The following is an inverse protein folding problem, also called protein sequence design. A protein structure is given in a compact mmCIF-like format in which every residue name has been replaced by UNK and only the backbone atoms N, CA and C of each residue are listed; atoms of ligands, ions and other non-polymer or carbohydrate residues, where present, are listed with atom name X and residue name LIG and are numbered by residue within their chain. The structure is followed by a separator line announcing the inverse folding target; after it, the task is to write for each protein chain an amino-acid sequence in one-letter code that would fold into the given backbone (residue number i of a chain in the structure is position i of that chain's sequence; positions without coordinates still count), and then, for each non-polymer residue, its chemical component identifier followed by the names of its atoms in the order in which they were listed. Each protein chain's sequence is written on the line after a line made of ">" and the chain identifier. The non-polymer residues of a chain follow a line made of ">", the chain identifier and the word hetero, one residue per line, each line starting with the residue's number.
data_IF_266007474678
#
_entry.id   IF_266007474678
#
_cell.length_a   1.000
_cell.length_b   1.000
_cell.length_c   1.000
_cell.angle_alpha   90.00
_cell.angle_beta   90.00
_cell.angle_gamma   90.00
#
_symmetry.space_group_name_H-M   'P 1'
#
loop_
_entity.id
_entity.type
_entity.pdbx_description
1 polymer ?
#
# COMPACT_ATOMS: atom_id res chain seq x y z
N UNK A 1 9.19 -8.64 -21.10
CA UNK A 1 7.60 -8.80 -22.07
C UNK A 1 6.60 -7.92 -22.54
N UNK A 2 6.20 -7.76 -23.68
CA UNK A 2 5.39 -6.78 -24.08
C UNK A 2 3.76 -7.33 -24.11
N UNK A 3 3.48 -6.62 -23.08
CA UNK A 3 1.48 -6.90 -23.07
C UNK A 3 1.13 -6.33 -23.82
N UNK A 4 0.43 -7.39 -24.45
CA UNK A 4 -1.07 -6.88 -25.78
C UNK A 4 -2.18 -6.58 -25.01
N UNK A 5 -2.56 -5.25 -25.13
CA UNK A 5 -3.40 -4.37 -25.02
C UNK A 5 -5.13 -4.59 -25.57
N UNK A 6 -4.86 -5.09 -26.58
CA UNK A 6 -6.06 -5.95 -27.16
C UNK A 6 -7.17 -6.49 -26.43
N UNK A 7 -6.65 -7.16 -25.76
CA UNK A 7 -7.15 -8.71 -24.98
C UNK A 7 -7.35 -8.03 -23.44
N UNK A 8 -7.93 -6.91 -23.06
CA UNK A 8 -7.99 -6.06 -21.76
C UNK A 8 -9.11 -5.24 -22.16
N UNK A 9 -10.40 -6.73 -21.93
CA UNK A 9 -12.01 -6.04 -22.24
C UNK A 9 -12.31 -6.23 -20.79
N UNK A 10 -12.60 -5.35 -20.30
CA UNK A 10 -13.18 -5.62 -18.85
C UNK A 10 -14.61 -6.15 -18.71
N UNK A 11 -14.63 -7.36 -17.62
CA UNK A 11 -15.54 -8.05 -17.38
C UNK A 11 -15.79 -8.41 -16.11
N UNK A 12 -16.27 -7.25 -15.47
CA UNK A 12 -16.60 -7.84 -14.03
C UNK A 12 -17.64 -6.58 -13.79
N UNK A 13 -18.74 -7.00 -13.60
CA UNK A 13 -19.83 -6.28 -13.57
C UNK A 13 -20.29 -6.05 -11.75
N UNK A 14 -20.88 -4.82 -11.85
CA UNK A 14 -20.74 -4.36 -10.37
C UNK A 14 -19.56 -3.21 -9.97
N UNK A 15 -19.21 -1.78 -10.14
CA UNK A 15 -18.12 -1.00 -9.34
C UNK A 15 -17.19 -0.82 -9.44
N UNK A 16 -16.11 -1.43 -11.06
CA UNK A 16 -15.14 -1.19 -11.30
C UNK A 16 -14.96 0.74 -11.48
N UNK A 17 -16.17 1.50 -11.34
CA UNK A 17 -15.78 2.92 -11.95
C UNK A 17 -15.71 3.43 -10.63
N UNK A 18 -16.46 2.92 -9.41
CA UNK A 18 -15.94 3.86 -8.15
C UNK A 18 -14.23 3.38 -7.51
N UNK A 19 -14.30 2.14 -7.85
CA UNK A 19 -12.73 1.73 -7.43
C UNK A 19 -11.11 2.36 -8.07
N UNK A 20 -11.80 2.53 -9.78
CA UNK A 20 -10.90 3.22 -10.62
C UNK A 20 -11.02 4.54 -10.34
N UNK A 21 -12.05 5.35 -10.10
CA UNK A 21 -12.15 6.43 -9.69
C UNK A 21 -11.52 7.01 -8.32
N UNK A 22 -11.56 6.30 -7.17
CA UNK A 22 -10.64 6.29 -6.33
C UNK A 22 -8.87 6.18 -6.41
N UNK A 23 -8.72 5.13 -7.44
CA UNK A 23 -7.34 4.33 -7.79
C UNK A 23 -6.58 6.28 -8.21
N UNK A 24 -7.55 6.69 -9.14
CA UNK A 24 -7.35 8.02 -10.23
C UNK A 24 -7.02 9.21 -9.22
N UNK A 25 -7.54 9.34 -7.92
CA UNK A 25 -8.05 10.24 -7.12
C UNK A 25 -6.63 9.99 -6.51
N UNK A 26 -6.35 9.02 -5.89
CA UNK A 26 -5.53 8.66 -4.79
C UNK A 26 -3.76 8.70 -5.56
N UNK A 27 -4.13 8.54 -6.95
CA UNK A 27 -3.08 8.53 -7.97
C UNK A 27 -2.22 10.18 -7.98
N UNK A 28 -3.34 11.24 -7.95
CA UNK A 28 -3.01 12.55 -7.91
C UNK A 28 -3.25 13.69 -6.95
N UNK A 29 -4.04 13.34 -6.38
CA UNK A 29 -4.11 14.04 -4.99
C UNK A 29 -2.91 14.48 -4.51
N UNK A 30 -2.50 15.59 -3.80
CA UNK A 30 -1.42 15.90 -3.41
C UNK A 30 -0.80 15.18 -2.41
N UNK A 31 0.66 15.14 -1.91
CA UNK A 31 1.10 14.48 -0.76
C UNK A 31 0.50 14.47 0.12
N UNK A 32 0.78 15.95 0.75
CA UNK A 32 0.14 16.26 2.00
C UNK A 32 -1.19 15.38 2.21
N UNK A 33 -1.82 15.14 1.85
CA UNK A 33 -3.33 14.51 1.60
C UNK A 33 -3.67 13.10 1.31
N UNK A 34 -2.65 12.94 0.65
CA UNK A 34 -3.04 11.03 0.51
C UNK A 34 -2.97 10.25 1.69
N UNK A 35 -1.72 10.05 2.95
CA UNK A 35 -2.26 9.56 4.02
C UNK A 35 -3.43 10.07 4.43
N UNK A 36 -4.38 11.13 4.48
CA UNK A 36 -5.55 11.90 5.14
C UNK A 36 -6.52 10.89 4.51
N UNK A 37 -6.38 10.96 3.19
CA UNK A 37 -7.52 10.19 2.77
C UNK A 37 -7.51 8.69 2.28
N UNK A 38 -6.35 8.05 2.58
CA UNK A 38 -6.43 6.64 3.26
C UNK A 38 -7.10 6.46 4.38
N UNK A 39 -6.73 7.34 5.43
CA UNK A 39 -7.01 7.18 6.68
C UNK A 39 -8.74 7.19 7.32
N UNK A 40 -9.45 7.63 5.73
CA UNK A 40 -11.02 7.89 6.04
C UNK A 40 -11.78 6.16 5.02
N UNK A 41 -10.47 5.45 4.47
CA UNK A 41 -11.05 4.57 4.02
C UNK A 41 -10.96 3.49 5.34
N UNK A 42 -11.83 2.70 6.44
CA UNK A 42 -11.96 2.01 7.03
C UNK A 42 -12.56 1.07 6.78
N UNK A 43 -13.76 0.95 5.76
CA UNK A 43 -14.25 -0.54 5.34
C UNK A 43 -13.63 -0.75 4.04
N UNK A 44 -13.40 -1.63 3.30
CA UNK A 44 -13.48 -1.80 2.12
C UNK A 44 -14.33 -2.16 1.08
N UNK A 45 -15.65 -1.17 0.68
CA UNK A 45 -16.70 -1.37 -0.20
C UNK A 45 -16.41 -1.05 -1.41
N UNK A 46 -15.41 -1.62 -1.98
CA UNK A 46 -15.30 -1.04 -3.85
C UNK A 46 -15.28 -3.04 -4.09
N UNK A 47 -15.27 -3.28 -4.96
CA UNK A 47 -15.75 -4.12 -5.88
C UNK A 47 -13.80 -4.80 -5.97
N UNK A 48 -14.11 -6.40 -6.75
CA UNK A 48 -13.04 -7.14 -6.43
C UNK A 48 -12.08 -6.43 -8.04
N UNK A 49 -10.90 -5.93 -7.93
CA UNK A 49 -10.24 -5.13 -8.65
C UNK A 49 -8.78 -5.78 -9.10
N UNK A 50 -8.05 -5.22 -10.41
CA UNK A 50 -7.15 -6.24 -10.76
C UNK A 50 -6.19 -4.40 -10.35
N UNK A 51 -4.70 -5.35 -9.57
CA UNK A 51 -3.93 -4.31 -8.36
C UNK A 51 -2.98 -3.60 -9.68
N UNK A 52 -3.22 -3.90 -10.95
CA UNK A 52 -2.65 -2.93 -11.75
C UNK A 52 -3.33 -1.58 -12.10
N UNK A 53 -4.46 -1.71 -11.92
CA UNK A 53 -5.11 -0.78 -11.50
C UNK A 53 -4.35 0.62 -10.89
N UNK A 54 -4.08 0.04 -9.49
CA UNK A 54 -4.03 0.67 -8.19
C UNK A 54 -1.54 0.86 -8.66
N UNK A 55 -1.59 0.55 -9.60
CA UNK A 55 -0.08 1.09 -9.96
C UNK A 55 1.04 2.20 -9.01
N UNK A 56 0.29 3.13 -9.85
CA UNK A 56 0.41 4.85 -9.54
C UNK A 56 -0.05 5.17 -8.18
N UNK A 57 -0.66 4.41 -6.95
CA UNK A 57 -0.89 4.75 -5.82
C UNK A 57 0.23 3.96 -5.30
N UNK A 58 0.26 2.67 -5.37
CA UNK A 58 1.57 2.21 -4.58
C UNK A 58 2.93 2.41 -4.97
N UNK A 59 3.41 2.71 -5.97
CA UNK A 59 4.65 3.53 -6.11
C UNK A 59 4.61 4.69 -5.35
N UNK A 60 3.70 5.65 -5.21
CA UNK A 60 4.04 6.43 -3.94
C UNK A 60 3.97 6.21 -2.86
N UNK A 61 3.37 5.54 -2.38
CA UNK A 61 3.18 4.50 -0.97
C UNK A 61 4.75 3.98 -0.76
N UNK A 62 5.22 3.28 -1.78
CA UNK A 62 6.18 2.61 -2.04
C UNK A 62 7.62 3.77 -1.51
N UNK A 63 7.39 4.76 -1.91
CA UNK A 63 8.54 5.49 -1.62
C UNK A 63 8.46 6.23 -0.47
N UNK A 64 7.43 6.41 0.29
CA UNK A 64 7.28 6.39 1.85
C UNK A 64 7.95 4.94 2.59
N UNK A 65 7.58 3.90 2.36
CA UNK A 65 8.05 2.54 2.81
C UNK A 65 9.91 2.68 2.65
N UNK A 66 9.93 2.81 1.81
CA UNK A 66 11.50 2.91 1.09
C UNK A 66 11.94 4.40 2.49
N UNK A 67 11.44 5.61 2.19
CA UNK A 67 11.92 6.16 3.30
C UNK A 67 12.29 6.00 4.90
N UNK A 68 11.18 4.99 5.35
CA UNK A 68 10.82 4.96 6.41
C UNK A 68 11.80 3.47 6.77
N UNK A 69 12.08 2.59 6.16
CA UNK A 69 12.71 1.21 6.17
C UNK A 69 14.44 1.61 6.11
N UNK A 70 14.97 3.27 5.86
CA UNK A 70 16.35 3.29 5.63
C UNK A 70 16.71 3.12 7.03
N UNK A 71 18.23 2.88 7.10
CA UNK A 71 18.80 2.38 8.24
C UNK A 71 19.42 4.42 8.66
N UNK A 72 19.09 4.66 9.70
CA UNK A 72 19.63 5.63 10.67
C UNK A 72 20.60 4.85 11.78
N UNK A 73 22.04 5.01 11.61
CA UNK A 73 22.81 4.55 12.26
C UNK A 73 23.45 2.67 11.71
N UNK A 74 23.40 2.16 12.65
CA UNK A 74 24.13 0.30 12.39
C UNK A 74 22.54 -0.34 12.03
N UNK A 75 21.81 0.01 13.36
CA UNK A 75 20.82 -0.98 13.08
C UNK A 75 19.68 -0.82 12.68
N UNK A 76 19.36 1.03 13.09
CA UNK A 76 17.84 1.56 13.47
C UNK A 76 16.80 1.76 12.16
N UNK A 77 15.70 1.34 12.00
CA UNK A 77 14.91 2.21 11.08
C UNK A 77 14.99 3.36 11.33
N UNK A 78 14.43 3.95 10.08
CA UNK A 78 14.46 5.95 9.97
C UNK A 78 13.24 5.96 10.99
N UNK A 79 11.95 5.12 10.45
CA UNK A 79 10.86 4.83 11.42
C UNK A 79 11.03 4.66 12.73
N UNK A 80 11.83 4.58 13.32
CA UNK A 80 12.10 3.77 14.99
C UNK A 80 12.59 4.82 15.82
N UNK A 81 13.31 5.72 14.51
CA UNK A 81 14.34 6.88 14.77
C UNK A 81 13.73 7.79 16.20
N UNK A 82 13.93 8.20 17.20
CA UNK A 82 12.82 9.82 17.97
C UNK A 82 12.52 10.36 16.99
N UNK A 83 11.01 11.14 17.80
CA UNK A 83 10.40 12.01 17.05
C UNK A 83 9.52 11.76 15.70
N UNK A 84 9.97 10.43 15.30
CA UNK A 84 9.29 9.93 13.77
C UNK A 84 7.53 8.98 14.43
N UNK A 85 7.16 9.88 14.95
CA UNK A 85 5.96 9.40 15.87
C UNK A 85 4.78 9.40 14.43
N UNK A 86 4.79 10.64 13.61
CA UNK A 86 4.13 10.75 12.47
C UNK A 86 4.25 9.60 11.20
N UNK A 87 5.45 9.48 10.96
CA UNK A 87 6.16 8.27 10.12
C UNK A 87 5.29 6.99 10.16
N UNK A 88 5.35 7.09 11.57
CA UNK A 88 5.04 5.61 11.97
C UNK A 88 3.41 5.43 11.71
N UNK A 89 2.57 5.88 12.15
CA UNK A 89 1.42 6.34 11.93
C UNK A 89 1.19 5.64 10.31
N UNK A 90 2.01 6.68 9.48
CA UNK A 90 1.84 6.74 8.07
C UNK A 90 1.89 5.31 7.74
N UNK A 91 2.84 4.80 7.99
CA UNK A 91 3.47 3.30 7.82
C UNK A 91 2.38 2.21 7.91
N UNK A 92 1.82 2.71 9.73
CA UNK A 92 0.62 1.74 9.84
C UNK A 92 -0.30 1.87 8.76
N UNK A 93 -0.72 2.91 8.52
CA UNK A 93 -2.18 3.57 7.79
C UNK A 93 -1.76 2.48 6.16
N UNK A 94 -0.51 2.94 5.44
CA UNK A 94 -0.12 2.22 4.42
C UNK A 94 -0.22 0.56 4.59
N UNK A 95 -0.02 -0.04 5.36
CA UNK A 95 0.00 -1.26 5.12
C UNK A 95 -1.37 -1.70 5.38
N UNK A 96 -2.11 -0.72 6.43
CA UNK A 96 -3.30 -1.60 6.57
C UNK A 96 -4.45 -1.54 5.49
N UNK A 97 -4.21 -0.12 4.86
CA UNK A 97 -4.41 0.15 3.17
C UNK A 97 -4.21 -1.16 2.30
N UNK A 98 -3.02 -1.16 2.08
CA UNK A 98 -2.66 -2.10 1.15
C UNK A 98 -3.00 -3.69 1.38
N UNK A 99 -3.23 -4.02 2.72
CA UNK A 99 -3.31 -5.57 3.17
C UNK A 99 -4.70 -5.32 2.72
N UNK A 100 -6.15 -4.34 3.13
CA UNK A 100 -7.37 -4.48 2.70
C UNK A 100 -7.43 -4.93 1.20
N UNK A 101 -6.70 -3.82 0.05
CA UNK A 101 -6.80 -3.87 -1.14
C UNK A 101 -6.53 -5.21 -1.84
N UNK A 102 -4.88 -5.84 -1.17
CA UNK A 102 -4.41 -6.91 -1.88
C UNK A 102 -5.70 -7.74 -1.23
N UNK A 103 -6.11 -8.33 -0.10
CA UNK A 103 -7.22 -9.32 -0.35
C UNK A 103 -8.27 -9.13 -1.02
N UNK A 104 -8.81 -7.99 -1.64
CA UNK A 104 -9.58 -7.43 -2.70
C UNK A 104 -9.06 -7.61 -4.29
N UNK A 105 -7.81 -7.85 -4.26
CA UNK A 105 -7.41 -7.80 -5.84
C UNK A 105 -7.24 -8.86 -6.29
N UNK A 106 -7.26 -8.77 -7.83
CA UNK A 106 -6.48 -10.17 -8.33
C UNK A 106 -5.46 -9.62 -8.57
N UNK A 107 -4.13 -10.45 -9.71
CA UNK A 107 -2.52 -10.36 -9.84
C UNK A 107 -1.88 -10.10 -9.03
N UNK A 108 -1.94 -10.02 -7.62
CA UNK A 108 -1.28 -9.76 -6.34
C UNK A 108 -0.02 -10.49 -6.54
N UNK A 109 0.91 -11.05 -7.50
CA UNK A 109 1.96 -10.75 -7.86
C UNK A 109 2.95 -9.84 -8.06
N UNK A 110 1.85 -8.95 -8.61
CA UNK A 110 2.58 -7.53 -9.28
C UNK A 110 3.04 -7.05 -8.54
N UNK A 111 2.53 -7.31 -6.66
CA UNK A 111 3.15 -6.13 -5.90
C UNK A 111 4.61 -6.44 -5.59
N UNK A 112 5.13 -5.05 -5.93
CA UNK A 112 6.96 -5.01 -5.82
C UNK A 112 7.64 -4.88 -4.51
N UNK A 113 6.65 -3.88 -3.33
CA UNK A 113 7.18 -3.37 -2.56
C UNK A 113 7.54 -4.80 -1.52
N UNK A 114 7.57 -6.03 -1.74
CA UNK A 114 8.38 -7.22 -0.78
C UNK A 114 9.62 -6.53 0.63
N UNK A 115 10.10 -6.14 -0.05
CA UNK A 115 12.01 -6.01 0.44
C UNK A 115 11.27 -4.90 1.56
N UNK A 116 10.37 -3.82 1.10
CA UNK A 116 10.20 -3.09 2.25
C UNK A 116 9.14 -3.78 3.48
N UNK A 117 8.11 -4.38 3.09
CA UNK A 117 7.82 -5.24 4.30
C UNK A 117 8.72 -6.26 5.08
N UNK A 118 9.32 -6.84 4.15
CA UNK A 118 10.35 -7.86 4.88
C UNK A 118 11.37 -7.01 6.26
N UNK A 119 11.59 -5.81 5.82
CA UNK A 119 12.98 -4.55 6.32
C UNK A 119 11.67 -4.26 7.53
N UNK A 120 10.82 -4.22 7.61
CA UNK A 120 9.38 -3.32 8.78
C UNK A 120 9.61 -4.49 9.67
N UNK A 121 10.05 -6.03 9.37
CA UNK A 121 9.45 -6.71 10.34
C UNK A 121 10.97 -6.53 11.47
N UNK A 122 12.16 -5.74 11.12
CA UNK A 122 13.37 -5.32 12.27
C UNK A 122 12.43 -3.65 12.54
N UNK A 123 11.64 -3.51 12.86
CA UNK A 123 11.06 -2.26 13.58
C UNK A 123 10.97 -2.70 15.29
N UNK A 124 11.20 -1.75 15.93
CA UNK A 124 10.53 -1.80 17.49
C UNK A 124 9.70 -1.24 18.04
N UNK A 125 8.27 -1.16 16.83
CA UNK A 125 7.20 -0.21 17.27
C UNK A 125 6.16 -1.62 17.11
N UNK A 126 5.34 -1.80 17.99
CA UNK A 126 4.49 -3.41 17.97
C UNK A 126 3.53 -3.08 16.95
N UNK A 127 2.98 -2.35 16.77
CA UNK A 127 1.70 -1.72 16.01
C UNK A 127 2.42 -1.49 13.99
N UNK A 128 3.14 -1.24 14.33
CA UNK A 128 3.73 -1.33 12.82
C UNK A 128 3.95 -3.11 12.50
N UNK A 129 4.69 -4.08 13.67
CA UNK A 129 4.95 -5.19 13.64
C UNK A 129 3.34 -6.04 13.46
N UNK A 130 2.08 -5.33 13.90
CA UNK A 130 1.00 -6.13 13.76
C UNK A 130 0.58 -5.72 12.23
N UNK A 131 1.00 -4.67 11.70
CA UNK A 131 0.17 -4.44 10.35
C UNK A 131 0.85 -5.11 9.43
N UNK A 132 2.20 -5.00 9.72
CA UNK A 132 3.03 -5.61 8.71
C UNK A 132 2.60 -7.46 8.87
N UNK A 133 2.48 -7.83 10.02
CA UNK A 133 2.03 -9.60 10.35
C UNK A 133 0.29 -9.59 9.05
N UNK A 134 -0.22 -8.41 9.15
CA UNK A 134 -1.70 -8.68 8.90
C UNK A 134 -1.34 -8.48 7.35
N UNK A 135 -0.66 -7.38 6.93
CA UNK A 135 -0.38 -7.53 4.74
C UNK A 135 0.22 -8.72 4.72
N UNK A 136 1.26 -9.56 5.45
CA UNK A 136 1.79 -10.78 5.11
C UNK A 136 0.69 -11.66 5.09
N UNK A 137 -0.13 -11.83 6.02
CA UNK A 137 -1.38 -13.13 5.85
C UNK A 137 -1.89 -13.04 4.50
N UNK A 138 -2.53 -11.85 3.90
CA UNK A 138 -3.25 -11.63 2.88
C UNK A 138 -2.35 -12.42 1.31
N UNK A 139 -0.60 -12.57 1.63
CA UNK A 139 -0.46 -12.99 -0.19
C UNK A 139 -0.60 -14.48 0.40
N UNK A 140 -1.17 -15.26 1.25
CA UNK A 140 -1.18 -16.62 1.32
C UNK A 140 -2.11 -17.03 -0.18
#
# INVERSE_FOLDING_TARGET
>A
MKIDRKKTVNRCGYDQNECMLLAKHLSVCPDEQLISELKRIKVWNYGKCELGLWADVLDRLDAILENAVTKVGKWMLRLDAPGNSSLVEDVVTILEFTGHLIEHSIYRYLYGSWTHILALFGSSNLDVLLAVLGLSYNFR
#
